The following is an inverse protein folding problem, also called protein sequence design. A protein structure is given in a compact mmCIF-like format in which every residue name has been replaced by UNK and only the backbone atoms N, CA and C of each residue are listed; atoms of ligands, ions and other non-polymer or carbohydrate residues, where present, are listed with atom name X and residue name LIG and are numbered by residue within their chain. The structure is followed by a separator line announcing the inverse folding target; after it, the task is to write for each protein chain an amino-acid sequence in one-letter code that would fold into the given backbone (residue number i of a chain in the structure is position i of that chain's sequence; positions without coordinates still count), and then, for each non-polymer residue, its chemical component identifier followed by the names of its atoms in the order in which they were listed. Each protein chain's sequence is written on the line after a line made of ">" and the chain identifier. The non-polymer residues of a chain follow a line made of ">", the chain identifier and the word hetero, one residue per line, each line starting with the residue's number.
data_IF_677487784503
#
_entry.id   IF_677487784503
#
_cell.length_a   1.000
_cell.length_b   1.000
_cell.length_c   1.000
_cell.angle_alpha   90.00
_cell.angle_beta   90.00
_cell.angle_gamma   90.00
#
_symmetry.space_group_name_H-M   'P 1'
#
loop_
_entity.id
_entity.type
_entity.pdbx_description
1 polymer ?
#
# COMPACT_ATOMS: atom_id res chain seq x y z
N UNK A 1 -22.65 -1.75 -21.19
CA UNK A 1 -21.77 -0.67 -19.89
C UNK A 1 -20.78 -1.65 -19.23
N UNK A 2 -19.07 -1.53 -19.55
CA UNK A 2 -17.76 -2.25 -19.24
C UNK A 2 -17.52 -1.79 -18.09
N UNK A 3 -17.85 -0.74 -17.56
CA UNK A 3 -17.36 0.49 -15.98
C UNK A 3 -18.28 0.31 -15.19
N UNK A 4 -17.55 0.52 -14.16
CA UNK A 4 -18.36 0.28 -12.42
C UNK A 4 -18.10 1.51 -11.91
N UNK A 5 -19.15 2.39 -11.43
CA UNK A 5 -19.29 3.01 -10.11
C UNK A 5 -18.87 2.52 -9.08
N UNK A 6 -17.62 3.29 -8.19
CA UNK A 6 -18.18 2.76 -6.95
C UNK A 6 -17.67 3.99 -5.68
N UNK A 7 -18.63 3.98 -5.09
CA UNK A 7 -18.71 5.10 -3.51
C UNK A 7 -18.01 5.21 -2.98
N UNK A 8 -18.40 5.34 -1.74
CA UNK A 8 -17.78 5.22 -0.30
C UNK A 8 -18.44 3.48 0.18
N UNK A 9 -19.75 3.81 -0.43
CA UNK A 9 -20.16 2.60 0.22
C UNK A 9 -20.00 1.09 -0.31
N UNK A 10 -19.36 1.48 -1.51
CA UNK A 10 -18.93 0.28 -2.46
C UNK A 10 -17.38 0.04 -1.54
N UNK A 11 -16.82 0.17 -1.18
CA UNK A 11 -14.98 0.27 -0.57
C UNK A 11 -15.34 -0.72 0.54
N UNK A 12 -14.92 -1.85 0.75
CA UNK A 12 -14.69 -3.10 1.70
C UNK A 12 -13.33 -2.75 2.71
N UNK A 13 -13.48 -2.06 3.84
CA UNK A 13 -12.50 -1.47 4.85
C UNK A 13 -11.98 -2.92 5.89
N UNK A 14 -11.22 -2.94 5.10
CA UNK A 14 -10.16 -4.28 6.43
C UNK A 14 -9.13 -3.93 7.12
N UNK A 15 -9.65 -4.15 9.03
CA UNK A 15 -8.08 -3.36 9.78
C UNK A 15 -7.49 -4.67 9.75
N UNK A 16 -6.61 -3.95 9.92
CA UNK A 16 -5.05 -5.00 10.28
C UNK A 16 -4.45 -3.86 11.42
N UNK A 17 -3.57 -4.33 12.25
CA UNK A 17 -2.43 -3.59 13.24
C UNK A 17 -2.23 -2.73 12.70
N UNK A 18 -1.71 -2.54 11.24
CA UNK A 18 -0.64 -1.50 10.94
C UNK A 18 -1.79 -0.47 10.23
N UNK A 19 -3.06 -0.92 10.11
CA UNK A 19 -3.87 0.20 9.25
C UNK A 19 -4.96 -0.42 8.59
N UNK A 20 -5.83 0.71 7.98
CA UNK A 20 -7.05 0.09 7.33
C UNK A 20 -6.70 0.28 5.74
N UNK A 21 -7.07 -1.02 5.17
CA UNK A 21 -7.10 -1.15 3.98
C UNK A 21 -8.39 -1.29 3.34
N UNK A 22 -9.03 0.17 2.69
CA UNK A 22 -9.97 0.12 1.56
C UNK A 22 -10.04 -0.23 0.38
N UNK A 23 -10.45 -1.40 -0.44
CA UNK A 23 -10.35 -2.06 -1.39
C UNK A 23 -11.58 -1.54 -2.24
N UNK A 24 -11.09 -1.22 -3.47
CA UNK A 24 -11.38 0.18 -4.37
C UNK A 24 -11.79 -1.09 -5.85
N UNK A 25 -10.39 -1.77 -6.47
CA UNK A 25 -10.71 -2.13 -7.20
C UNK A 25 -9.88 -3.85 -6.68
N UNK A 26 -10.21 -5.00 -7.16
CA UNK A 26 -9.30 -6.34 -7.39
C UNK A 26 -10.26 -7.52 -7.84
N UNK A 27 -9.85 -8.36 -8.40
CA UNK A 27 -10.65 -9.24 -9.62
C UNK A 27 -11.92 -9.56 -8.77
N UNK A 28 -12.16 -9.80 -7.63
CA UNK A 28 -13.60 -9.97 -7.13
C UNK A 28 -14.44 -8.82 -7.30
N UNK A 29 -13.86 -7.62 -7.48
CA UNK A 29 -15.00 -6.67 -6.81
C UNK A 29 -15.50 -5.86 -8.46
N UNK A 30 -14.34 -5.45 -9.62
CA UNK A 30 -14.15 -4.80 -10.42
C UNK A 30 -14.10 -6.08 -11.90
N UNK A 31 -13.53 -7.36 -11.78
CA UNK A 31 -13.14 -8.26 -12.98
C UNK A 31 -12.24 -7.92 -13.73
N UNK A 32 -11.51 -6.72 -12.84
CA UNK A 32 -9.97 -6.39 -13.82
C UNK A 32 -8.87 -7.42 -13.00
N UNK A 33 -7.76 -7.54 -14.10
CA UNK A 33 -7.31 -8.42 -13.74
C UNK A 33 -5.49 -7.77 -13.85
N UNK A 34 -6.05 -6.38 -14.26
CA UNK A 34 -4.64 -4.98 -14.41
C UNK A 34 -4.07 -4.39 -13.63
N UNK A 35 -5.05 -4.38 -12.77
CA UNK A 35 -4.64 -3.22 -11.61
C UNK A 35 -5.44 -3.66 -10.28
N UNK A 36 -4.68 -3.52 -8.81
CA UNK A 36 -5.34 -4.00 -7.63
C UNK A 36 -5.26 -2.20 -7.12
N UNK A 37 -6.27 -1.55 -6.75
CA UNK A 37 -6.23 -0.24 -6.08
C UNK A 37 -7.28 -0.17 -4.60
N UNK A 38 -6.40 0.56 -4.12
CA UNK A 38 -6.81 0.59 -2.43
C UNK A 38 -6.92 1.95 -1.74
N UNK A 39 -7.36 2.03 -1.17
CA UNK A 39 -7.26 3.61 -0.01
C UNK A 39 -6.60 3.09 1.10
N UNK A 40 -5.84 3.30 1.40
CA UNK A 40 -4.90 2.79 2.89
C UNK A 40 -4.66 3.86 4.27
N UNK A 41 -5.17 4.11 4.93
CA UNK A 41 -4.88 4.69 6.15
C UNK A 41 -4.38 4.14 7.29
N UNK A 42 -3.12 5.21 7.30
CA UNK A 42 -2.07 4.61 8.67
C UNK A 42 -2.53 5.74 9.16
N UNK A 43 -3.08 5.05 10.75
CA UNK A 43 -2.86 5.75 12.07
C UNK A 43 -1.56 6.53 12.67
N UNK A 44 -1.81 6.89 13.53
CA UNK A 44 -0.60 7.44 14.27
C UNK A 44 -0.15 6.64 14.91
N UNK A 45 1.59 6.19 14.51
CA UNK A 45 2.28 5.40 15.58
C UNK A 45 2.31 3.71 14.25
N UNK A 46 1.32 3.77 12.93
CA UNK A 46 1.05 2.80 12.51
C UNK A 46 2.20 2.69 11.06
N UNK A 47 2.24 1.84 10.01
CA UNK A 47 2.53 1.55 9.22
C UNK A 47 3.10 0.08 9.01
N UNK A 48 3.05 -0.37 7.67
CA UNK A 48 3.19 -1.84 7.32
C UNK A 48 4.70 -1.61 6.83
N UNK A 49 4.83 -2.59 7.57
CA UNK A 49 6.38 -3.37 7.88
C UNK A 49 7.31 -3.52 6.85
N UNK A 50 8.93 -3.60 6.52
CA UNK A 50 9.21 -3.83 5.22
C UNK A 50 8.54 -5.48 4.73
N UNK A 51 8.11 -5.42 3.47
CA UNK A 51 7.71 -6.21 2.48
C UNK A 51 8.06 -5.74 1.37
N UNK A 52 7.92 -7.45 0.05
CA UNK A 52 7.97 -7.32 -1.41
C UNK A 52 6.74 -7.97 -1.61
N UNK A 53 6.20 -7.57 -2.47
CA UNK A 53 5.48 -7.63 -3.90
C UNK A 53 5.78 -8.83 -5.12
N UNK A 54 6.11 -10.02 -4.66
CA UNK A 54 7.45 -10.74 -6.31
C UNK A 54 7.00 -10.17 -7.69
N UNK A 55 5.59 -10.41 -7.99
CA UNK A 55 5.10 -10.46 -9.20
C UNK A 55 4.19 -8.69 -9.28
N UNK A 56 4.62 -7.72 -8.63
CA UNK A 56 3.88 -6.33 -8.81
C UNK A 56 4.91 -5.30 -8.94
N UNK A 57 4.50 -4.31 -9.91
CA UNK A 57 4.37 -3.03 -9.28
C UNK A 57 3.70 -2.15 -8.73
N UNK A 58 3.92 -1.09 -8.28
CA UNK A 58 3.35 -0.57 -7.10
C UNK A 58 3.74 1.37 -7.50
N UNK A 59 2.60 1.44 -7.24
CA UNK A 59 2.69 3.25 -6.84
C UNK A 59 2.41 3.27 -5.61
N UNK A 60 2.17 4.20 -4.74
CA UNK A 60 1.80 4.88 -3.38
C UNK A 60 2.18 6.30 -2.83
N UNK A 61 0.90 6.86 -3.28
CA UNK A 61 0.61 8.12 -4.10
C UNK A 61 0.23 8.71 -2.12
N UNK A 62 0.44 9.91 -1.59
CA UNK A 62 -0.02 10.20 -0.46
C UNK A 62 -0.48 11.54 -0.56
N UNK A 63 -2.11 11.08 -0.08
CA UNK A 63 -3.20 12.09 -0.45
C UNK A 63 -3.23 13.05 0.69
N UNK A 64 -3.15 12.91 2.06
CA UNK A 64 -3.03 13.41 3.61
C UNK A 64 -1.97 12.90 4.67
N UNK A 65 -1.54 13.57 5.65
CA UNK A 65 -0.39 13.33 5.99
C UNK A 65 0.65 13.02 5.49
N UNK A 66 2.03 12.69 6.45
CA UNK A 66 2.93 12.35 6.12
C UNK A 66 3.53 11.01 6.25
N UNK A 67 4.68 10.37 5.74
CA UNK A 67 5.03 9.03 5.73
C UNK A 67 6.13 9.12 5.72
N UNK A 68 7.16 7.96 6.43
CA UNK A 68 8.63 7.80 5.95
C UNK A 68 8.43 6.52 5.24
N UNK A 69 8.74 6.81 3.89
CA UNK A 69 8.72 5.72 2.91
C UNK A 69 10.14 5.12 2.77
N UNK A 70 10.33 3.67 2.78
CA UNK A 70 11.35 3.07 2.63
C UNK A 70 11.16 1.94 1.08
N UNK A 71 12.54 2.29 0.52
CA UNK A 71 13.29 1.49 -0.82
C UNK A 71 13.91 0.93 -0.30
N UNK A 72 14.12 -0.32 -0.28
CA UNK A 72 15.42 -0.90 0.31
C UNK A 72 15.94 -0.26 1.64
N UNK A 73 16.87 -0.29 1.96
CA UNK A 73 17.60 0.42 2.87
C UNK A 73 17.71 1.98 2.54
N UNK A 74 16.89 2.84 1.80
CA UNK A 74 17.06 4.32 1.72
C UNK A 74 15.91 4.49 2.05
N UNK A 75 15.38 5.42 2.75
CA UNK A 75 14.53 6.48 3.16
C UNK A 75 13.87 7.61 3.07
N UNK A 76 12.52 8.21 2.48
CA UNK A 76 12.97 9.84 2.33
C UNK A 76 11.18 9.90 3.35
N UNK A 77 10.82 10.78 3.71
CA UNK A 77 9.77 11.51 3.86
C UNK A 77 8.87 11.87 3.15
N UNK A 78 7.81 11.62 2.84
CA UNK A 78 6.66 11.49 1.76
C UNK A 78 5.51 12.51 2.38
N UNK A 79 4.95 13.85 1.46
CA UNK A 79 3.40 14.16 1.82
C UNK A 79 2.87 14.60 0.88
N UNK A 80 1.43 15.25 1.22
CA UNK A 80 0.59 14.89 0.10
C UNK A 80 1.01 15.57 -0.94
N UNK A 81 0.61 14.92 -1.89
CA UNK A 81 1.22 15.02 -3.12
C UNK A 81 2.04 14.18 -4.19
N UNK A 82 3.32 13.51 -2.91
CA UNK A 82 4.00 13.25 -2.93
C UNK A 82 4.13 11.62 -3.13
N UNK A 83 4.53 10.70 -4.09
CA UNK A 83 4.25 9.69 -4.05
C UNK A 83 5.79 8.89 -4.47
N UNK A 84 5.76 7.71 -4.18
CA UNK A 84 6.95 6.46 -4.51
C UNK A 84 6.62 5.25 -5.79
N UNK A 85 7.62 5.48 -6.77
CA UNK A 85 7.29 3.78 -7.25
C UNK A 85 8.48 3.02 -6.73
N UNK A 86 7.65 1.68 -6.87
CA UNK A 86 8.39 0.30 -6.60
C UNK A 86 8.14 -0.40 -7.41
N UNK A 87 9.27 -0.64 -7.86
CA UNK A 87 9.49 -2.16 -8.80
C UNK A 87 9.09 -3.25 -8.25
N UNK A 88 8.83 -4.72 -9.30
CA UNK A 88 8.49 -5.53 -8.54
C UNK A 88 9.18 -6.08 -7.80
N UNK A 89 8.70 -6.88 -6.72
CA UNK A 89 10.03 -7.64 -5.99
C UNK A 89 10.56 -6.84 -5.12
N UNK A 90 10.93 -5.57 -4.34
CA UNK A 90 11.61 -4.28 -4.28
C UNK A 90 11.13 -4.76 -2.73
N UNK A 91 11.88 -4.29 -1.67
CA UNK A 91 11.79 -4.53 -0.70
C UNK A 91 10.92 -2.93 0.43
N UNK A 92 10.26 -2.90 0.33
CA UNK A 92 9.98 -1.49 1.12
C UNK A 92 8.85 -1.00 2.06
N UNK A 93 8.38 -0.20 2.80
CA UNK A 93 8.51 -0.04 4.37
C UNK A 93 7.39 1.33 4.08
N UNK A 94 6.19 1.81 5.08
CA UNK A 94 5.81 3.37 4.76
C UNK A 94 5.65 3.28 6.13
N UNK A 95 5.75 4.38 6.98
CA UNK A 95 5.57 4.53 8.29
C UNK A 95 5.17 6.08 8.56
N UNK A 96 4.16 6.10 9.48
CA UNK A 96 3.32 7.16 9.41
C UNK A 96 3.92 8.27 9.96
N UNK A 97 4.37 9.45 9.92
CA UNK A 97 5.20 10.51 10.79
C UNK A 97 4.01 11.74 11.52
N UNK A 98 4.42 11.46 12.09
CA UNK A 98 3.22 13.17 12.98
C UNK A 98 2.35 12.19 13.53
N UNK A 99 1.14 13.20 14.21
CA UNK A 99 0.24 12.51 14.72
C UNK A 99 -1.51 12.60 14.29
N UNK A 100 -0.75 12.90 12.84
CA UNK A 100 -2.18 12.71 11.87
C UNK A 100 -2.51 11.31 10.91
N UNK A 101 -3.08 11.08 10.51
CA UNK A 101 -3.61 9.84 10.20
C UNK A 101 -3.21 9.96 8.61
N UNK A 102 -2.47 8.99 8.23
CA UNK A 102 -2.02 8.94 6.55
C UNK A 102 -2.71 8.42 5.80
N UNK A 103 -3.29 8.94 4.74
CA UNK A 103 -4.28 8.46 3.66
C UNK A 103 -3.19 8.37 2.27
N UNK A 104 -3.31 7.02 1.64
CA UNK A 104 -2.60 6.95 0.66
C UNK A 104 -3.52 6.58 -0.49
N UNK A 105 -3.24 6.10 -1.61
CA UNK A 105 -3.50 5.66 -3.09
C UNK A 105 -2.68 4.97 -3.12
N UNK A 106 -3.24 3.58 -3.26
CA UNK A 106 -1.87 2.42 -3.44
C UNK A 106 -3.15 1.79 -4.75
N UNK A 107 -1.75 1.45 -5.48
CA UNK A 107 -2.12 0.42 -6.90
C UNK A 107 -0.79 -0.08 -7.12
N UNK A 108 -0.96 -1.20 -7.46
CA UNK A 108 -0.56 -2.51 -7.80
C UNK A 108 -0.66 -3.12 -9.25
N UNK A 109 -0.11 -3.56 -9.93
CA UNK A 109 -0.19 -3.87 -11.26
C UNK A 109 1.31 -5.45 -11.37
N UNK A 110 0.49 -6.08 -12.57
CA UNK A 110 -0.71 -6.70 -12.70
C UNK A 110 -1.34 -7.29 -11.25
N UNK A 111 -2.51 -7.39 -11.09
CA UNK A 111 -3.29 -8.20 -10.12
C UNK A 111 -2.56 -9.64 -9.67
N UNK A 112 -2.62 -9.91 -8.65
CA UNK A 112 -1.77 -11.31 -7.92
C UNK A 112 -2.81 -12.18 -7.28
N UNK A 113 -3.20 -13.42 -7.26
CA UNK A 113 -3.61 -14.42 -6.74
C UNK A 113 -5.33 -13.69 -6.71
N UNK A 114 -6.37 -14.70 -6.33
CA UNK A 114 -7.87 -13.87 -6.18
C UNK A 114 -8.22 -12.75 -5.64
N UNK A 115 -6.68 -12.45 -4.58
CA UNK A 115 -7.35 -11.10 -3.62
C UNK A 115 -6.83 -10.06 -3.81
N UNK A 116 -6.09 -10.08 -5.38
CA UNK A 116 -5.86 -8.84 -6.24
C UNK A 116 -4.43 -8.84 -5.75
N UNK A 117 -3.53 -9.04 -4.53
CA UNK A 117 -2.47 -8.90 -4.38
C UNK A 117 -1.73 -9.85 -3.20
N UNK A 118 -0.11 -10.08 -3.93
CA UNK A 118 0.67 -10.48 -2.72
C UNK A 118 1.52 -10.36 -2.37
N UNK A 119 1.45 -10.79 -1.41
CA UNK A 119 2.94 -10.03 -0.17
C UNK A 119 3.56 -10.99 0.89
N UNK A 120 4.55 -11.01 0.74
CA UNK A 120 5.82 -11.44 1.47
C UNK A 120 6.53 -10.47 2.29
N UNK A 121 6.49 -10.66 3.52
CA UNK A 121 6.66 -10.43 5.05
C UNK A 121 7.89 -10.70 5.05
N UNK A 122 9.24 -9.26 5.12
CA UNK A 122 10.58 -9.28 5.49
C UNK A 122 10.80 -9.36 6.19
N UNK A 123 10.24 -8.19 7.68
CA UNK A 123 10.24 -7.63 8.49
C UNK A 123 11.26 -8.52 9.68
N UNK A 124 11.50 -9.44 9.72
CA UNK A 124 11.88 -10.20 10.39
C UNK A 124 13.58 -10.95 10.06
N UNK A 125 13.63 -10.36 8.86
CA UNK A 125 15.13 -10.21 8.56
C UNK A 125 15.81 -9.15 8.07
N UNK A 126 17.62 -10.00 8.18
CA UNK A 126 18.19 -8.36 8.60
C UNK A 126 18.74 -8.71 6.28
N UNK A 127 18.62 -7.07 6.14
CA UNK A 127 19.24 -6.19 6.99
C UNK A 127 17.90 -5.36 7.10
N UNK A 128 16.78 -5.37 6.89
CA UNK A 128 15.49 -4.47 7.14
C UNK A 128 15.26 -4.80 9.23
N UNK A 129 15.46 -5.92 9.62
CA UNK A 129 15.01 -5.68 11.14
C UNK A 129 16.00 -4.74 11.69
N UNK A 130 17.15 -4.61 11.33
CA UNK A 130 18.01 -4.04 11.59
C UNK A 130 17.19 -2.33 12.05
N UNK A 131 16.80 -1.99 10.59
CA UNK A 131 16.57 -0.65 10.13
C UNK A 131 15.56 -0.02 11.01
N UNK A 132 14.43 -0.44 11.59
CA UNK A 132 13.43 -0.27 12.24
C UNK A 132 12.65 -0.86 13.31
#
# INVERSE_FOLDING_TARGET
>A
MNGSFITDADIVRDQADWGVTGWISRPSFTGSTSMCVMDVHLQPGGGHAFHRHPDQEEIIWVREGRIEQWLEDAKQELGPGEAVYIPKDVVHASFTVGDETAKLSVILTPTAGDDGYSVIDVSGEEPWASLK
#
